data_IF_680293329143
#
_entry.id   IF_680293329143
#
_cell.length_a   1.000
_cell.length_b   1.000
_cell.length_c   1.000
_cell.angle_alpha   90.00
_cell.angle_beta   90.00
_cell.angle_gamma   90.00
#
_symmetry.space_group_name_H-M   'P 1'
#
loop_
_entity.id
_entity.type
_entity.pdbx_description
1 polymer ?
#
# COMPACT_ATOMS: atom_id res chain seq x y z
N UNK A 1 1.58 -5.81 17.87
CA UNK A 1 1.61 -4.23 16.82
C UNK A 1 0.76 -4.70 16.04
N UNK A 2 0.14 -3.23 15.69
CA UNK A 2 -0.51 -3.25 14.51
C UNK A 2 0.07 -2.16 13.35
N UNK A 3 0.70 -2.54 11.95
CA UNK A 3 0.86 -1.97 11.38
C UNK A 3 -0.33 -1.70 10.24
N UNK A 4 -0.79 -0.13 9.75
CA UNK A 4 -1.69 -0.49 8.84
C UNK A 4 -1.11 0.64 7.45
N UNK A 5 -1.35 -0.34 6.11
CA UNK A 5 -0.88 0.31 4.81
C UNK A 5 -2.25 0.16 3.89
N UNK A 6 -2.62 1.49 3.91
CA UNK A 6 -3.93 1.58 2.90
C UNK A 6 -3.75 2.80 1.90
N UNK A 7 -5.09 3.27 1.77
CA UNK A 7 -5.26 4.18 0.65
C UNK A 7 -6.63 5.44 1.16
N UNK A 8 -6.24 6.75 0.54
CA UNK A 8 -7.59 7.19 0.84
C UNK A 8 -8.50 7.32 -0.68
N UNK A 9 -7.69 6.97 -1.84
CA UNK A 9 -7.61 7.59 -2.80
C UNK A 9 -8.47 6.07 -3.69
N UNK A 10 -9.58 6.02 -4.59
CA UNK A 10 -9.88 4.98 -5.06
C UNK A 10 -8.86 4.42 -6.07
N UNK A 11 -7.99 2.85 -6.57
CA UNK A 11 -7.59 2.91 -7.17
C UNK A 11 -5.97 1.74 -7.09
N UNK A 12 -5.07 1.56 -7.88
CA UNK A 12 -3.72 0.97 -7.23
C UNK A 12 -2.82 2.17 -7.39
N UNK A 13 -2.63 1.93 -5.64
CA UNK A 13 -1.50 2.82 -5.04
C UNK A 13 -0.39 2.02 -4.39
N UNK A 14 -0.25 1.10 -4.98
CA UNK A 14 0.83 -0.12 -4.28
C UNK A 14 1.01 -0.22 -2.96
N UNK A 15 -0.35 -0.60 -2.46
CA UNK A 15 -0.60 -1.00 -0.55
C UNK A 15 -0.37 -2.49 -0.64
N UNK A 16 -0.43 -2.99 -1.33
CA UNK A 16 0.10 -4.72 -1.08
C UNK A 16 1.59 -4.87 -1.66
N UNK A 17 2.48 -4.24 -2.75
CA UNK A 17 3.44 -4.21 -2.81
C UNK A 17 4.51 -3.67 -1.27
N UNK A 18 3.33 -2.55 -1.03
CA UNK A 18 4.83 -1.95 0.23
C UNK A 18 4.54 -2.33 1.40
N UNK A 19 3.26 -3.56 1.88
CA UNK A 19 3.26 -4.65 2.77
C UNK A 19 4.29 -5.28 2.89
N UNK A 20 4.38 -5.94 1.49
CA UNK A 20 4.91 -6.97 1.22
C UNK A 20 6.58 -6.68 1.47
N UNK A 21 6.98 -4.89 1.09
CA UNK A 21 8.16 -4.60 1.19
C UNK A 21 8.82 -4.72 2.91
N UNK A 22 7.13 -4.14 3.90
CA UNK A 22 7.54 -3.75 5.28
C UNK A 22 7.97 -5.45 5.98
N UNK A 23 6.95 -6.20 5.42
CA UNK A 23 7.59 -7.99 5.61
C UNK A 23 8.52 -8.36 5.90
N UNK A 24 9.04 -7.88 4.58
CA UNK A 24 10.52 -8.12 4.20
C UNK A 24 11.83 -7.81 5.03
N UNK A 25 11.22 -6.54 5.34
CA UNK A 25 12.11 -5.50 6.49
C UNK A 25 12.12 -6.02 7.74
N UNK A 26 11.35 -6.64 8.08
CA UNK A 26 10.44 -7.27 9.88
C UNK A 26 11.37 -8.60 9.34
N UNK A 27 11.23 -9.28 8.85
CA UNK A 27 12.14 -10.91 8.24
C UNK A 27 13.58 -10.63 8.37
N UNK A 28 14.26 -9.68 7.86
CA UNK A 28 15.84 -9.00 7.65
C UNK A 28 15.91 -9.24 9.34
N UNK A 29 14.98 -8.06 10.20
CA UNK A 29 14.99 -8.11 11.49
C UNK A 29 14.80 -8.70 12.39
N UNK A 30 14.30 -10.34 12.08
CA UNK A 30 14.22 -11.26 13.16
C UNK A 30 12.86 -11.19 13.74
N UNK A 31 12.03 -10.24 13.07
CA UNK A 31 10.84 -9.98 13.68
C UNK A 31 9.67 -10.72 12.91
N UNK A 32 8.92 -11.69 14.17
CA UNK A 32 7.72 -12.83 13.53
C UNK A 32 6.72 -11.78 13.32
N UNK A 33 6.31 -11.61 12.01
CA UNK A 33 5.28 -11.38 11.59
C UNK A 33 4.77 -11.51 10.36
N UNK A 34 2.85 -10.88 10.47
CA UNK A 34 2.04 -11.77 9.71
C UNK A 34 1.35 -10.88 8.83
N UNK A 35 0.26 -11.16 7.97
CA UNK A 35 -0.27 -10.02 7.42
C UNK A 35 -1.74 -10.18 7.52
N UNK A 36 -2.89 -9.44 7.65
CA UNK A 36 -3.77 -9.68 8.02
C UNK A 36 -5.14 -9.04 6.88
N UNK A 37 -5.70 -9.38 6.02
CA UNK A 37 -6.50 -8.94 5.38
C UNK A 37 -7.91 -9.61 5.38
N UNK A 38 -9.38 -8.49 5.06
CA UNK A 38 -10.10 -8.73 5.06
C UNK A 38 -10.54 -9.91 3.99
N UNK A 39 -11.71 -10.97 4.06
CA UNK A 39 -11.51 -11.58 2.97
C UNK A 39 -12.80 -11.15 2.41
N UNK A 40 -12.64 -10.35 0.53
CA UNK A 40 -12.95 -10.14 -0.40
C UNK A 40 -13.06 -10.92 -1.32
N UNK A 41 -14.44 -11.48 -1.95
CA UNK A 41 -14.48 -12.64 -3.28
C UNK A 41 -13.66 -11.69 -4.35
N UNK A 42 -13.88 -10.30 -4.85
CA UNK A 42 -13.30 -10.22 -5.87
C UNK A 42 -11.70 -9.92 -5.45
N UNK A 43 -11.18 -9.94 -4.23
CA UNK A 43 -9.86 -9.78 -4.32
C UNK A 43 -8.63 -10.84 -3.97
N UNK A 44 -8.83 -12.50 -4.60
CA UNK A 44 -8.55 -13.52 -4.04
C UNK A 44 -7.13 -13.16 -4.38
N UNK A 45 -6.85 -12.77 -6.01
CA UNK A 45 -5.40 -12.47 -6.57
C UNK A 45 -4.50 -11.77 -5.58
N UNK A 46 -5.29 -10.24 -4.63
CA UNK A 46 -4.21 -9.57 -3.81
C UNK A 46 -3.75 -11.03 -2.19
N UNK A 47 -4.83 -11.84 -2.19
CA UNK A 47 -4.44 -13.08 -0.87
C UNK A 47 -3.71 -13.64 -0.90
N UNK A 48 -3.91 -14.09 -2.73
CA UNK A 48 -2.65 -15.01 -2.82
C UNK A 48 -0.83 -14.64 -3.31
N UNK A 49 -1.30 -13.37 -3.55
CA UNK A 49 0.19 -12.64 -3.63
C UNK A 49 0.76 -12.96 -2.52
N UNK A 50 0.12 -11.96 -1.10
CA UNK A 50 0.49 -11.72 0.00
C UNK A 50 0.57 -12.89 1.07
N UNK A 51 -0.13 -14.08 0.53
CA UNK A 51 0.22 -15.61 1.28
C UNK A 51 1.76 -16.17 0.42
N UNK A 52 2.29 -15.82 -0.49
CA UNK A 52 3.46 -16.49 -1.05
C UNK A 52 4.51 -15.21 -0.25
N UNK A 53 4.45 -14.56 0.10
CA UNK A 53 5.85 -13.82 1.16
C UNK A 53 5.06 -13.78 2.30
N UNK A 54 4.27 -14.59 2.93
CA UNK A 54 3.79 -14.78 4.36
C UNK A 54 3.24 -15.22 4.72
N UNK A 55 2.73 -15.92 6.09
CA UNK A 55 1.66 -16.10 6.42
C UNK A 55 0.77 -14.90 6.52
N UNK A 56 -0.43 -15.27 5.91
CA UNK A 56 -1.57 -14.36 5.73
C UNK A 56 -3.13 -15.21 6.62
N UNK A 57 -3.36 -13.98 7.43
CA UNK A 57 -5.05 -14.12 8.29
C UNK A 57 -5.57 -13.67 7.76
N UNK A 58 -6.90 -14.81 6.71
CA UNK A 58 -7.75 -13.90 6.22
C UNK A 58 -9.10 -14.04 6.62
N UNK A 59 -10.17 -13.14 7.10
CA UNK A 59 -11.29 -13.36 7.87
C UNK A 59 -12.11 -12.58 7.46
N UNK A 60 -13.47 -12.74 7.35
CA UNK A 60 -14.75 -11.28 7.01
C UNK A 60 -14.79 -10.23 7.92
N UNK A 61 -14.22 -10.33 9.42
CA UNK A 61 -13.74 -9.49 10.12
C UNK A 61 -12.25 -9.34 10.91
N UNK A 62 -11.40 -8.25 10.27
CA UNK A 62 -10.04 -8.07 10.39
C UNK A 62 -9.95 -8.56 12.16
N UNK A 63 -10.34 -8.10 12.97
CA UNK A 63 -10.32 -8.25 14.56
C UNK A 63 -10.16 -9.62 14.79
N UNK A 64 -10.97 -10.59 14.19
CA UNK A 64 -11.07 -11.97 14.19
C UNK A 64 -9.58 -12.73 13.58
N UNK A 65 -9.24 -12.32 12.59
CA UNK A 65 -8.20 -12.77 12.15
C UNK A 65 -6.79 -11.98 12.92
N UNK A 66 -6.76 -11.06 13.86
CA UNK A 66 -6.21 -10.40 14.16
C UNK A 66 -5.76 -11.43 15.94
N UNK A 67 -7.16 -11.24 16.55
CA UNK A 67 -7.53 -12.61 17.28
C UNK A 67 -6.33 -14.33 17.20
N UNK A 68 -6.57 -14.35 15.94
CA UNK A 68 -5.90 -15.74 15.24
C UNK A 68 -4.00 -15.35 15.27
N UNK A 69 -3.48 -14.30 14.72
CA UNK A 69 -2.49 -13.94 15.14
C UNK A 69 -1.44 -13.84 16.24
N UNK A 70 -2.63 -13.23 16.99
CA UNK A 70 -2.25 -13.07 18.44
C UNK A 70 -1.83 -14.73 18.93
N UNK A 71 -3.06 -15.42 19.17
CA UNK A 71 -3.04 -17.10 19.46
C UNK A 71 -1.51 -17.58 19.21
N UNK A 72 -1.08 -17.45 17.61
CA UNK A 72 -0.26 -17.92 16.89
C UNK A 72 1.42 -17.18 17.21
N UNK A 73 0.89 -16.27 18.37
CA UNK A 73 2.57 -15.43 19.26
C UNK A 73 3.36 -14.65 17.95
N UNK A 74 2.50 -13.76 16.51
CA UNK A 74 2.94 -13.25 15.58
C UNK A 74 3.21 -11.67 16.90
N UNK A 75 4.31 -11.19 16.30
CA UNK A 75 5.08 -10.01 17.05
C UNK A 75 4.33 -8.41 16.50
N UNK A 76 3.70 -9.10 15.13
CA UNK A 76 3.67 -7.60 14.28
C UNK A 76 2.93 -8.03 13.66
N UNK A 77 1.20 -7.53 13.45
CA UNK A 77 0.33 -7.96 12.36
C UNK A 77 -0.24 -6.57 10.96
N UNK A 78 0.55 -6.69 9.91
CA UNK A 78 0.30 -6.00 9.30
C UNK A 78 -0.78 -5.75 8.21
N UNK A 79 -1.71 -5.04 8.36
CA UNK A 79 -3.05 -4.80 7.33
C UNK A 79 -3.01 -4.22 6.21
N UNK A 80 -3.31 -5.15 5.61
CA UNK A 80 -3.45 -4.51 3.83
C UNK A 80 -5.00 -4.21 3.76
N UNK A 81 -4.96 -2.45 3.14
CA UNK A 81 -6.33 -1.98 3.16
C UNK A 81 -6.81 -1.86 4.30
N UNK A 82 -6.38 -1.34 5.34
CA UNK A 82 -7.33 -1.52 6.67
C UNK A 82 -7.28 -0.13 6.89
N UNK A 83 -7.41 1.44 7.06
CA UNK A 83 -7.36 2.41 7.09
C UNK A 83 -8.69 2.74 7.45
N UNK A 84 -9.87 2.41 6.77
CA UNK A 84 -11.43 2.70 6.86
C UNK A 84 -12.23 1.82 8.13
N UNK A 85 -11.37 0.88 8.53
CA UNK A 85 -11.51 0.10 9.85
C UNK A 85 -11.47 0.74 11.18
N UNK A 86 -12.27 1.36 11.62
CA UNK A 86 -12.24 2.22 13.03
C UNK A 86 -12.35 1.29 14.18
N UNK A 87 -12.73 -0.29 13.78
CA UNK A 87 -12.68 -1.27 15.23
C UNK A 87 -11.61 -1.80 15.60
N UNK A 88 -10.24 -1.38 15.11
CA UNK A 88 -8.28 -1.41 15.53
C UNK A 88 -8.13 -0.38 15.58
N UNK A 89 -7.03 -0.19 16.58
CA UNK A 89 -6.76 1.34 17.00
C UNK A 89 -4.85 0.38 16.20
N UNK A 90 -4.35 1.27 14.76
CA UNK A 90 -3.17 0.81 14.75
C UNK A 90 -1.96 1.88 15.20
N UNK A 91 -0.82 1.54 15.46
CA UNK A 91 0.17 1.59 16.01
C UNK A 91 1.10 2.41 14.89
N UNK A 92 0.82 2.14 13.95
CA UNK A 92 1.28 2.57 12.78
C UNK A 92 0.43 2.64 11.74
N UNK A 93 0.67 3.77 10.41
CA UNK A 93 -0.63 3.68 9.57
C UNK A 93 0.10 4.84 8.67
N UNK A 94 -0.07 4.27 7.55
CA UNK A 94 0.09 4.53 6.09
C UNK A 94 -0.28 4.92 5.08
N UNK A 95 -0.55 6.23 4.45
CA UNK A 95 -1.14 6.40 3.27
C UNK A 95 -0.94 6.48 2.19
N UNK A 96 -0.74 5.63 0.86
CA UNK A 96 -0.14 5.37 -0.36
C UNK A 96 -0.87 6.41 -1.07
N UNK A 97 0.05 6.62 -2.01
CA UNK A 97 -0.93 7.85 -3.10
C UNK A 97 0.37 7.04 -4.18
N UNK A 98 -0.36 7.19 -5.39
CA UNK A 98 0.46 7.05 -6.85
C UNK A 98 0.86 8.42 -6.98
N UNK A 99 1.74 8.77 -7.42
CA UNK A 99 2.73 10.41 -7.49
C UNK A 99 2.48 10.90 -8.90
N UNK A 100 1.44 9.74 -10.20
CA UNK A 100 1.02 10.04 -11.42
C UNK A 100 -0.44 10.86 -11.20
N UNK A 101 -1.49 10.06 -9.56
CA UNK A 101 -2.12 10.56 -9.96
C UNK A 101 -2.95 11.26 -8.11
N UNK A 102 -2.03 11.30 -7.89
CA UNK A 102 -2.30 11.71 -6.21
C UNK A 102 -3.57 12.06 -5.86
N UNK A 103 -4.37 12.97 -5.61
CA UNK A 103 -5.25 13.02 -5.29
C UNK A 103 -6.63 13.39 -5.60
N UNK A 104 -6.14 13.11 -7.26
CA UNK A 104 -7.31 13.35 -8.48
C UNK A 104 -7.84 14.79 -7.98
N UNK A 105 -9.06 15.11 -8.65
CA UNK A 105 -10.19 16.55 -8.49
C UNK A 105 -9.98 16.95 -6.92
N UNK A 106 -9.60 15.65 -5.85
CA UNK A 106 -9.48 16.19 -4.40
C UNK A 106 -10.87 15.84 -3.86
N UNK A 107 -11.99 15.52 -4.35
CA UNK A 107 -13.38 15.35 -4.08
C UNK A 107 -14.04 13.90 -3.37
N UNK A 108 -14.51 13.90 -3.04
CA UNK A 108 -15.02 12.15 -2.43
C UNK A 108 -15.82 11.31 -3.65
N UNK A 109 -15.83 10.17 -3.31
CA UNK A 109 -16.81 9.98 -4.13
C UNK A 109 -18.41 10.05 -3.73
N UNK A 110 -18.91 10.26 -5.23
CA UNK A 110 -19.29 10.10 -6.27
C UNK A 110 -18.32 10.72 -6.92
N UNK A 111 -18.11 12.20 -6.89
CA UNK A 111 -17.90 13.28 -7.55
C UNK A 111 -16.20 12.93 -7.67
N UNK A 112 -15.70 12.63 -7.18
CA UNK A 112 -14.03 12.55 -7.16
C UNK A 112 -13.67 10.86 -7.14
N UNK A 113 -12.31 10.67 -6.52
CA UNK A 113 -11.88 9.51 -6.29
C UNK A 113 -11.23 9.33 -4.90
N UNK A 114 -11.68 10.26 -3.72
CA UNK A 114 -11.36 10.11 -2.81
C UNK A 114 -12.20 8.97 -2.20
N UNK A 115 -11.77 8.29 -1.13
CA UNK A 115 -12.77 7.57 0.05
C UNK A 115 -12.90 7.96 1.05
N UNK A 116 -12.22 8.74 1.45
CA UNK A 116 -12.24 9.63 2.87
C UNK A 116 -11.67 11.09 2.29
N UNK A 117 -12.04 11.94 3.26
CA UNK A 117 -11.66 13.36 3.46
C UNK A 117 -9.97 13.67 3.51
N UNK A 118 -9.50 14.77 3.11
CA UNK A 118 -7.86 14.81 3.44
C UNK A 118 -7.75 15.27 4.95
N UNK A 119 -8.82 15.98 5.22
CA UNK A 119 -8.50 15.75 6.73
C UNK A 119 -8.38 14.49 7.69
N UNK A 120 -8.50 13.32 6.83
CA UNK A 120 -7.95 12.12 7.55
C UNK A 120 -6.59 11.82 7.86
N UNK A 121 -5.63 12.45 6.85
CA UNK A 121 -4.28 12.52 6.75
C UNK A 121 -3.75 12.80 8.30
N UNK A 122 -4.78 13.76 9.10
CA UNK A 122 -4.30 14.31 10.26
C UNK A 122 -3.96 12.93 11.47
N UNK A 123 -5.08 11.87 11.40
CA UNK A 123 -4.75 10.11 11.62
C UNK A 123 -3.48 9.66 11.26
N UNK A 124 -3.23 9.77 9.96
CA UNK A 124 -2.26 8.76 9.57
C UNK A 124 -0.93 8.65 9.55
N UNK A 125 -0.91 10.24 9.50
CA UNK A 125 0.42 11.00 9.39
C UNK A 125 1.87 10.74 8.45
N UNK A 126 1.51 9.42 8.15
CA UNK A 126 2.70 8.44 7.30
C UNK A 126 2.08 8.47 5.66
N UNK A 127 3.07 9.18 5.38
CA UNK A 127 2.51 8.99 3.57
C UNK A 127 3.23 9.15 2.41
N UNK A 128 2.98 7.64 1.72
CA UNK A 128 3.82 7.00 0.96
C UNK A 128 3.69 7.28 -0.48
N UNK A 129 4.48 8.06 -1.24
CA UNK A 129 4.28 8.38 -2.50
C UNK A 129 4.88 7.70 -3.85
N UNK A 130 4.13 6.34 -3.80
CA UNK A 130 4.64 5.23 -4.82
C UNK A 130 4.72 5.77 -7.02
N UNK A 131 5.55 5.56 -7.21
CA UNK A 131 5.78 5.47 -8.58
C UNK A 131 7.32 5.99 -8.73
N UNK A 132 7.78 6.11 -10.03
CA UNK A 132 8.63 6.64 -10.51
C UNK A 132 8.69 7.88 -11.22
N UNK A 133 10.05 9.12 -10.97
CA UNK A 133 10.11 10.44 -11.83
C UNK A 133 9.19 11.36 -11.76
N UNK A 134 7.92 11.21 -11.10
CA UNK A 134 6.94 12.45 -10.70
C UNK A 134 7.80 13.48 -9.83
N UNK A 135 8.24 14.61 -10.30
CA UNK A 135 8.48 15.51 -9.39
C UNK A 135 6.93 16.24 -8.85
N UNK A 136 6.92 15.62 -7.05
CA UNK A 136 5.55 16.14 -6.67
C UNK A 136 6.27 16.77 -5.40
N UNK A 137 7.01 17.61 -5.50
CA UNK A 137 7.42 18.85 -4.51
C UNK A 137 6.34 20.06 -3.45
N UNK A 138 5.34 20.70 -4.99
CA UNK A 138 4.85 21.33 -4.85
C UNK A 138 3.45 20.57 -4.09
N UNK A 139 2.86 19.08 -4.12
CA UNK A 139 1.97 18.70 -3.57
C UNK A 139 2.38 18.43 -2.02
N UNK A 140 3.90 18.04 -2.06
CA UNK A 140 4.06 18.16 -0.65
C UNK A 140 3.95 19.24 0.36
N UNK A 141 4.52 20.18 -0.75
CA UNK A 141 4.39 21.70 0.37
C UNK A 141 2.80 22.29 0.61
N UNK A 142 1.67 21.95 -0.44
CA UNK A 142 0.80 21.98 -0.28
C UNK A 142 -0.10 21.25 1.13
N UNK A 143 0.59 20.02 0.94
CA UNK A 143 -0.26 18.89 1.87
C UNK A 143 0.28 19.56 3.49
N UNK A 144 1.72 19.62 3.53
CA UNK A 144 2.23 20.09 4.53
C UNK A 144 1.88 21.82 5.26
N UNK A 145 1.20 22.72 4.40
CA UNK A 145 0.61 24.07 4.47
C UNK A 145 -0.24 23.63 5.76
N UNK A 146 -0.97 22.66 5.36
CA UNK A 146 -2.71 21.84 5.79
C UNK A 146 -2.49 20.71 7.22
N UNK A 147 -1.40 19.95 6.88
CA UNK A 147 -1.08 18.88 7.77
C UNK A 147 0.72 18.98 8.44
N UNK A 148 0.82 19.85 9.21
CA UNK A 148 2.36 19.77 8.94
C UNK A 148 2.86 18.96 10.26
N UNK A 149 2.31 18.14 10.74
CA UNK A 149 2.43 16.66 11.09
C UNK A 149 3.07 15.58 10.48
N UNK A 150 2.88 15.86 9.12
CA UNK A 150 3.21 14.74 7.73
C UNK A 150 4.37 14.43 7.51
N UNK A 151 4.78 12.31 7.77
CA UNK A 151 5.95 12.39 7.74
C UNK A 151 5.27 11.95 6.32
N UNK A 152 6.52 11.91 4.65
CA UNK A 152 6.65 11.79 3.53
C UNK A 152 7.58 10.60 2.98
N UNK A 153 7.52 9.35 2.69
CA UNK A 153 8.13 8.31 1.95
C UNK A 153 7.71 8.26 0.53
N UNK A 154 9.50 8.07 -0.25
CA UNK A 154 8.91 7.82 -1.25
C UNK A 154 9.46 6.53 -1.71
N UNK A 155 9.00 6.33 -2.84
CA UNK A 155 9.40 4.26 -3.06
C UNK A 155 9.33 4.54 -4.64
N UNK A 156 10.09 3.40 -5.31
CA UNK A 156 10.54 3.36 -6.83
C UNK A 156 10.23 2.29 -7.12
N UNK A 157 9.56 1.81 -8.04
CA UNK A 157 10.02 0.42 -8.70
C UNK A 157 11.09 0.30 -9.54
N UNK A 158 11.74 -1.12 -9.22
CA UNK A 158 12.82 -1.43 -9.63
C UNK A 158 12.81 -2.86 -10.37
N UNK A 159 12.90 -2.67 -11.51
CA UNK A 159 13.37 -4.15 -12.67
C UNK A 159 14.50 -4.60 -11.64
N UNK A 160 14.38 -6.07 -11.56
CA UNK A 160 14.32 -7.01 -10.94
C UNK A 160 15.70 -7.64 -11.51
N UNK A 161 14.88 -7.82 -12.81
CA UNK A 161 15.34 -9.00 -13.85
C UNK A 161 16.14 -8.82 -15.28
N UNK A 162 16.46 -7.38 -15.24
CA UNK A 162 16.98 -6.69 -16.61
C UNK A 162 18.07 -7.11 -17.04
N UNK A 163 19.18 -8.02 -16.81
CA UNK A 163 20.01 -8.43 -17.03
C UNK A 163 19.91 -9.69 -17.62
N UNK A 164 18.31 -10.20 -17.03
CA UNK A 164 17.65 -11.59 -18.24
C UNK A 164 17.28 -11.42 -19.69
N UNK A 165 17.03 -9.97 -19.87
CA UNK A 165 16.64 -9.55 -21.05
C UNK A 165 17.87 -9.11 -22.34
N UNK A 166 18.14 -9.10 -23.00
CA UNK A 166 18.63 -8.25 -24.72
C UNK A 166 17.74 -6.94 -24.94
N UNK A 167 18.64 -5.66 -24.90
CA UNK A 167 17.88 -4.47 -24.72
C UNK A 167 17.25 -4.11 -26.60
N UNK A 168 18.01 -4.98 -26.83
CA UNK A 168 17.75 -5.38 -28.49
C UNK A 168 16.80 -6.67 -29.21
N UNK A 169 16.19 -6.79 -28.35
CA UNK A 169 15.13 -8.22 -28.62
C UNK A 169 13.51 -7.29 -28.48
N UNK A 170 13.29 -7.86 -29.51
CA UNK A 170 11.53 -7.23 -29.88
C UNK A 170 10.57 -8.42 -28.95
N UNK A 171 10.52 -7.71 -27.84
CA UNK A 171 9.18 -7.82 -26.81
C UNK A 171 7.66 -7.78 -26.71
N UNK A 172 6.77 -8.86 -26.43
CA UNK A 172 5.35 -8.69 -26.29
C UNK A 172 5.41 -8.38 -24.72
N UNK A 173 5.08 -7.13 -24.17
CA UNK A 173 5.10 -7.21 -23.02
C UNK A 173 3.00 -7.02 -22.67
N UNK A 174 2.82 -7.31 -21.71
CA UNK A 174 1.47 -7.31 -20.91
C UNK A 174 1.75 -7.54 -19.41
N UNK A 175 0.54 -6.98 -18.23
CA UNK A 175 0.56 -7.03 -17.54
C UNK A 175 -1.14 -6.73 -16.83
N UNK A 176 -0.58 -7.52 -15.67
CA UNK A 176 -2.03 -7.50 -14.97
C UNK A 176 -2.81 -6.30 -13.76
N UNK A 177 -1.91 -5.29 -14.19
CA UNK A 177 -1.79 -4.24 -12.92
C UNK A 177 -2.89 -3.29 -13.62
N UNK A 178 -3.41 -2.46 -12.56
CA UNK A 178 -4.32 -1.82 -13.05
C UNK A 178 -4.43 -0.31 -13.37
N UNK A 179 -3.07 -0.50 -13.69
CA UNK A 179 -2.34 0.82 -14.49
C UNK A 179 -1.05 0.93 -15.40
N UNK A 180 -1.70 0.31 -16.20
CA UNK A 180 -0.55 0.16 -18.06
C UNK A 180 0.26 0.91 -18.06
N UNK A 181 -0.02 2.42 -17.52
CA UNK A 181 0.92 3.29 -18.03
C UNK A 181 2.33 3.25 -16.87
N UNK A 182 1.87 2.90 -15.45
CA UNK A 182 2.92 2.67 -14.90
C UNK A 182 3.80 1.59 -14.98
N UNK A 183 3.31 0.49 -15.61
CA UNK A 183 4.11 -0.68 -16.35
C UNK A 183 5.00 -0.09 -17.54
N UNK A 184 4.55 0.69 -18.51
CA UNK A 184 5.21 0.82 -19.72
C UNK A 184 6.27 2.39 -19.02
N UNK A 185 5.87 2.76 -17.87
CA UNK A 185 7.18 3.61 -17.84
C UNK A 185 8.40 3.29 -16.98
N UNK A 186 8.36 1.78 -16.83
CA UNK A 186 8.89 0.82 -15.89
C UNK A 186 10.37 0.32 -16.84
N UNK A 187 9.22 0.46 -18.36
CA UNK A 187 10.34 -0.79 -19.63
C UNK A 187 11.25 0.20 -20.53
#
# INVERSE_FOLDING_TARGET
>A
KCICIGNIYLGGTGKTSLAIEIKKILDKKNIKSCFIKKNYPDQIDEQILLSKFGKTFIHSSRIEALKKAILDKYEIAIFDDGLQDKSISYDLSFVCFNKKNLIGNGFLIPAGPLRENLKSLNRYKNVFLNGTNENNENFKIKLLKKFPDLNFYETKYKLLNLDEFNINDNFVVFSGIGNHSTFLNML
#
